data_IF_212514048213
#
_entry.id   IF_212514048213
#
_cell.length_a   1.000
_cell.length_b   1.000
_cell.length_c   1.000
_cell.angle_alpha   90.00
_cell.angle_beta   90.00
_cell.angle_gamma   90.00
#
_symmetry.space_group_name_H-M   'P 1'
#
loop_
_entity.id
_entity.type
_entity.pdbx_description
1 polymer ?
#
# COMPACT_ATOMS: atom_id res chain seq x y z
N UNK A 1 50.05 27.00 -3.45
CA UNK A 1 48.99 26.69 -4.38
C UNK A 1 48.51 24.76 -4.46
N UNK A 2 47.98 24.58 -3.57
CA UNK A 2 47.94 23.20 -3.24
C UNK A 2 46.55 23.15 -4.28
N UNK A 3 46.72 22.67 -5.46
CA UNK A 3 45.77 21.91 -6.91
C UNK A 3 45.49 20.47 -6.03
N UNK A 4 44.64 20.84 -4.82
CA UNK A 4 44.14 18.80 -4.48
C UNK A 4 43.37 18.78 -5.29
N UNK A 5 43.77 17.39 -5.79
CA UNK A 5 43.10 16.58 -6.59
C UNK A 5 42.15 16.07 -5.89
N UNK A 6 40.60 16.17 -6.22
CA UNK A 6 39.36 15.45 -5.59
C UNK A 6 38.93 14.52 -6.15
N UNK A 7 40.05 13.87 -5.43
CA UNK A 7 39.72 12.13 -5.35
C UNK A 7 38.37 11.74 -5.45
N UNK A 8 38.17 10.95 -6.49
CA UNK A 8 37.09 9.84 -7.16
C UNK A 8 36.93 9.15 -6.34
N UNK A 9 36.10 8.35 -5.12
CA UNK A 9 35.89 8.11 -4.12
C UNK A 9 34.82 7.19 -4.97
N UNK A 10 35.46 5.56 -4.96
CA UNK A 10 34.51 4.93 -5.43
C UNK A 10 34.46 3.07 -4.49
N UNK A 11 33.41 3.06 -4.09
CA UNK A 11 33.12 2.21 -3.32
C UNK A 11 31.60 1.22 -3.59
N UNK A 12 31.89 0.29 -3.34
CA UNK A 12 31.08 -1.14 -3.56
C UNK A 12 30.51 -1.55 -1.87
N UNK A 13 29.42 -2.09 -1.69
CA UNK A 13 28.46 -2.02 -1.02
C UNK A 13 27.88 -3.50 -0.57
N UNK A 14 27.69 -4.27 -0.04
CA UNK A 14 26.92 -5.69 -0.48
C UNK A 14 26.16 -5.99 1.30
N UNK A 15 25.20 -5.83 0.79
CA UNK A 15 24.19 -6.46 2.04
C UNK A 15 23.30 -7.35 1.68
N UNK A 16 22.57 -7.74 3.16
CA UNK A 16 21.65 -8.96 2.62
C UNK A 16 20.45 -8.92 3.07
N UNK A 17 18.95 -9.33 2.93
CA UNK A 17 18.10 -9.01 3.73
C UNK A 17 17.79 -10.29 3.52
N UNK A 18 17.33 -11.02 4.60
CA UNK A 18 15.97 -12.25 4.50
C UNK A 18 14.44 -11.68 5.34
N UNK A 19 13.46 -11.67 4.78
CA UNK A 19 12.49 -11.29 5.60
C UNK A 19 11.47 -12.90 5.70
N UNK A 20 10.57 -12.35 6.58
CA UNK A 20 9.13 -13.29 6.38
C UNK A 20 8.53 -12.78 6.96
N UNK A 21 7.00 -13.08 6.67
CA UNK A 21 5.63 -13.18 6.84
C UNK A 21 4.91 -14.08 7.44
N UNK A 22 4.43 -14.76 8.60
CA UNK A 22 3.32 -15.17 8.45
C UNK A 22 2.06 -14.18 8.93
N UNK A 23 0.90 -14.78 8.30
CA UNK A 23 -0.48 -14.68 8.47
C UNK A 23 -1.56 -15.59 8.62
N UNK A 24 -2.13 -15.70 9.62
CA UNK A 24 -3.46 -16.57 10.08
C UNK A 24 -4.86 -16.16 10.35
N UNK A 25 -5.58 -16.47 9.93
CA UNK A 25 -6.97 -15.95 10.09
C UNK A 25 -8.13 -17.21 10.10
N UNK A 26 -8.87 -16.91 10.74
CA UNK A 26 -10.42 -17.75 11.41
C UNK A 26 -11.20 -16.73 11.77
N UNK A 27 -12.31 -17.29 11.21
CA UNK A 27 -13.58 -16.54 11.26
C UNK A 27 -14.58 -16.34 10.29
N UNK A 28 -15.99 -16.35 10.56
CA UNK A 28 -16.92 -16.54 9.45
C UNK A 28 -17.18 -17.22 8.34
N UNK A 29 -16.86 -18.60 9.08
CA UNK A 29 -16.96 -19.81 8.01
C UNK A 29 -18.10 -20.72 8.33
N UNK A 30 -18.44 -21.87 7.75
CA UNK A 30 -18.50 -22.54 8.39
C UNK A 30 -17.73 -23.39 8.07
N UNK A 31 -17.32 -24.50 9.35
CA UNK A 31 -16.35 -25.31 9.47
C UNK A 31 -14.94 -25.41 8.94
N UNK A 32 -14.41 -26.28 8.45
CA UNK A 32 -12.93 -26.54 7.85
C UNK A 32 -12.09 -25.12 6.89
N UNK A 33 -13.43 -24.39 6.42
CA UNK A 33 -13.00 -23.74 5.46
C UNK A 33 -12.83 -22.05 5.85
N UNK A 34 -12.61 -22.14 7.70
CA UNK A 34 -12.37 -20.95 8.65
C UNK A 34 -11.34 -20.76 8.50
N UNK A 35 -10.36 -21.55 8.14
CA UNK A 35 -8.88 -21.22 8.36
C UNK A 35 -8.05 -20.48 6.79
N UNK A 36 -7.37 -19.75 7.14
CA UNK A 36 -6.95 -19.01 6.05
C UNK A 36 -5.70 -18.77 6.42
N UNK A 37 -4.20 -19.03 5.58
CA UNK A 37 -3.00 -18.67 6.30
C UNK A 37 -1.82 -18.15 5.16
N UNK A 38 -1.21 -17.53 5.60
CA UNK A 38 -0.02 -17.25 3.98
C UNK A 38 1.19 -16.89 4.74
N UNK A 39 2.00 -18.09 4.01
CA UNK A 39 3.79 -17.38 4.58
C UNK A 39 4.34 -16.93 3.50
N UNK A 40 5.52 -15.78 3.76
CA UNK A 40 6.36 -15.50 2.46
C UNK A 40 7.50 -15.10 3.18
N UNK A 41 8.52 -16.05 2.49
CA UNK A 41 9.94 -15.50 2.82
C UNK A 41 10.67 -15.15 1.33
N UNK A 42 11.19 -14.33 1.72
CA UNK A 42 11.91 -13.99 1.06
C UNK A 42 13.42 -13.68 1.43
N UNK A 43 14.49 -13.70 0.32
CA UNK A 43 15.70 -13.12 0.46
C UNK A 43 16.64 -12.72 -0.72
N UNK A 44 16.95 -11.04 -0.06
CA UNK A 44 17.24 -10.47 -1.24
C UNK A 44 18.61 -9.66 -0.87
N UNK A 45 19.93 -10.22 -1.31
CA UNK A 45 20.85 -9.94 -1.61
C UNK A 45 21.47 -8.74 -2.50
N UNK A 46 21.60 -7.25 -1.77
CA UNK A 46 22.12 -6.19 -2.61
C UNK A 46 23.35 -5.68 -2.43
N UNK A 47 23.76 -5.26 -4.06
CA UNK A 47 24.77 -5.06 -4.50
C UNK A 47 24.93 -3.64 -4.72
N UNK A 48 25.54 -2.49 -3.71
CA UNK A 48 25.35 -1.46 -4.28
C UNK A 48 27.02 -0.75 -4.73
N UNK A 49 26.61 -0.37 -5.67
CA UNK A 49 28.02 0.54 -6.28
C UNK A 49 27.81 2.19 -6.59
N UNK A 50 28.72 2.76 -5.87
CA UNK A 50 29.08 4.36 -5.29
C UNK A 50 30.23 5.14 -5.99
N UNK A 51 29.93 6.18 -6.79
CA UNK A 51 31.43 7.28 -7.09
C UNK A 51 30.64 8.42 -6.60
N UNK A 52 31.53 8.63 -6.27
CA UNK A 52 31.34 10.30 -5.88
C UNK A 52 32.44 11.12 -7.19
N UNK A 53 32.27 12.48 -7.55
CA UNK A 53 33.48 13.44 -8.29
C UNK A 53 32.29 14.54 -8.27
N UNK A 54 33.54 14.91 -7.24
CA UNK A 54 32.59 17.07 -6.81
C UNK A 54 31.87 16.50 -5.86
N UNK A 55 31.21 17.44 -6.86
CA UNK A 55 29.32 17.56 -6.46
C UNK A 55 28.27 16.64 -7.09
N UNK A 56 29.24 15.68 -7.90
CA UNK A 56 28.34 14.31 -8.62
C UNK A 56 28.41 13.15 -7.79
N UNK A 57 27.58 12.73 -7.43
CA UNK A 57 26.99 11.27 -7.09
C UNK A 57 26.31 10.62 -8.32
N UNK A 58 27.16 9.30 -8.59
CA UNK A 58 26.52 8.11 -8.99
C UNK A 58 26.35 6.78 -8.10
N UNK A 59 24.81 6.25 -8.41
CA UNK A 59 24.86 4.84 -7.84
C UNK A 59 24.03 3.93 -8.81
N UNK A 60 24.24 3.09 -8.53
CA UNK A 60 23.67 1.31 -8.90
C UNK A 60 23.55 1.01 -8.53
N UNK A 61 22.09 0.02 -7.97
CA UNK A 61 21.76 -1.05 -7.10
C UNK A 61 21.46 -1.93 -7.69
N UNK A 62 21.85 -3.10 -7.65
CA UNK A 62 21.05 -4.98 -8.05
C UNK A 62 20.66 -5.38 -7.20
N UNK A 63 19.99 -5.89 -6.61
CA UNK A 63 19.15 -7.05 -5.45
C UNK A 63 17.95 -7.41 -6.17
N UNK A 64 18.67 -8.78 -6.44
CA UNK A 64 17.74 -9.90 -6.89
C UNK A 64 16.85 -10.52 -5.28
N UNK A 65 15.34 -10.41 -6.07
CA UNK A 65 14.61 -10.82 -4.92
C UNK A 65 14.01 -12.61 -4.67
N UNK A 66 14.88 -13.45 -4.34
CA UNK A 66 14.09 -14.54 -4.41
C UNK A 66 12.81 -14.61 -3.12
N UNK A 67 11.62 -14.91 -3.87
CA UNK A 67 10.25 -15.06 -2.75
C UNK A 67 9.75 -16.73 -2.97
N UNK A 68 9.47 -17.09 -1.81
CA UNK A 68 8.43 -18.45 -1.94
C UNK A 68 7.20 -17.87 -0.83
N UNK A 69 6.29 -18.05 -1.56
CA UNK A 69 4.88 -17.89 -1.19
C UNK A 69 4.26 -18.79 -0.90
N UNK A 70 3.37 -19.30 -0.06
CA UNK A 70 2.67 -20.26 0.45
C UNK A 70 1.32 -19.84 1.03
N UNK A 71 0.02 -19.99 0.39
CA UNK A 71 -1.42 -19.73 1.15
C UNK A 71 -2.29 -20.78 0.63
N UNK A 72 -3.47 -21.10 1.42
CA UNK A 72 -4.18 -21.87 2.31
C UNK A 72 -5.15 -21.22 2.45
N UNK A 73 -6.33 -21.52 1.42
CA UNK A 73 -7.23 -21.17 1.68
C UNK A 73 -8.56 -22.05 0.90
N UNK A 74 -9.10 -22.85 0.96
CA UNK A 74 -9.73 -24.05 0.08
C UNK A 74 -8.71 -25.14 -0.53
N UNK A 75 -7.46 -24.50 -1.26
CA UNK A 75 -6.62 -25.18 -1.70
C UNK A 75 -5.46 -24.72 -1.65
N UNK A 76 -4.42 -25.42 -1.45
CA UNK A 76 -2.93 -24.94 -1.06
C UNK A 76 -1.97 -24.82 -2.25
N UNK A 77 -1.92 -23.03 -2.40
CA UNK A 77 -0.95 -22.79 -3.36
C UNK A 77 0.86 -22.27 -3.19
N UNK A 78 1.31 -22.40 -3.99
CA UNK A 78 3.05 -22.62 -3.82
C UNK A 78 3.11 -21.76 -4.82
N UNK A 79 3.98 -20.60 -4.34
CA UNK A 79 4.65 -19.47 -5.55
C UNK A 79 5.94 -19.62 -5.61
N UNK A 80 6.65 -19.46 -6.13
CA UNK A 80 8.73 -18.89 -6.57
C UNK A 80 8.41 -18.10 -7.58
N UNK A 81 8.83 -16.89 -6.90
CA UNK A 81 8.74 -15.11 -7.76
C UNK A 81 9.92 -15.52 -7.58
N UNK A 82 10.77 -14.90 -8.96
CA UNK A 82 12.02 -14.16 -8.66
C UNK A 82 12.04 -12.81 -9.42
N UNK A 83 11.99 -12.02 -8.19
CA UNK A 83 11.86 -10.30 -8.74
C UNK A 83 13.38 -9.80 -8.91
N UNK A 84 13.52 -8.78 -9.28
CA UNK A 84 14.34 -7.98 -9.07
C UNK A 84 14.25 -6.40 -8.93
N UNK A 85 15.47 -5.95 -7.99
CA UNK A 85 15.05 -4.55 -8.13
C UNK A 85 16.81 -3.91 -8.56
N UNK A 86 16.65 -2.96 -9.93
CA UNK A 86 17.67 -2.27 -10.34
C UNK A 86 17.22 -1.19 -10.34
N UNK A 87 18.55 0.06 -9.96
CA UNK A 87 18.00 1.05 -9.86
C UNK A 87 19.71 1.82 -10.25
N UNK A 88 19.48 2.87 -11.57
CA UNK A 88 20.33 3.90 -11.63
C UNK A 88 20.42 5.15 -11.40
N UNK A 89 20.61 5.50 -10.15
CA UNK A 89 20.75 6.66 -9.91
C UNK A 89 21.66 8.31 -10.32
N UNK A 90 21.68 9.19 -10.60
CA UNK A 90 22.64 10.45 -10.37
C UNK A 90 22.13 11.69 -9.66
N UNK A 91 23.14 12.15 -8.85
CA UNK A 91 22.52 13.28 -7.95
C UNK A 91 23.99 14.28 -8.37
N UNK A 92 22.95 15.49 -8.37
CA UNK A 92 24.65 16.79 -8.53
C UNK A 92 23.83 17.74 -6.97
N UNK A 93 25.02 17.69 -6.09
CA UNK A 93 24.74 18.22 -4.99
C UNK A 93 25.39 19.52 -4.87
N UNK A 94 24.95 20.90 -4.58
CA UNK A 94 25.06 21.96 -3.86
C UNK A 94 25.28 22.31 -2.82
N UNK A 95 25.61 23.10 -2.28
CA UNK A 95 25.23 24.09 -1.11
C UNK A 95 23.51 24.46 -0.76
N UNK A 96 22.99 24.82 -2.17
CA UNK A 96 21.79 25.67 -2.00
C UNK A 96 20.64 24.57 -2.61
N UNK A 97 20.88 23.76 -3.35
CA UNK A 97 20.13 22.93 -3.84
C UNK A 97 20.70 21.85 -4.53
N UNK A 98 19.94 20.41 -4.95
CA UNK A 98 20.60 19.45 -5.16
C UNK A 98 19.53 18.99 -5.79
N UNK A 99 19.91 18.19 -7.25
CA UNK A 99 19.04 17.29 -8.36
C UNK A 99 19.36 15.50 -8.09
N UNK A 100 18.22 14.82 -8.00
CA UNK A 100 18.57 13.50 -8.50
C UNK A 100 17.28 13.35 -9.46
N UNK A 101 18.48 11.80 -10.30
CA UNK A 101 17.43 11.76 -11.43
C UNK A 101 17.81 10.12 -10.85
N UNK A 102 16.83 9.63 -11.22
CA UNK A 102 16.79 8.00 -11.22
C UNK A 102 15.58 7.12 -11.47
N UNK A 103 15.93 5.82 -11.70
CA UNK A 103 15.45 5.11 -12.77
C UNK A 103 15.62 3.71 -12.78
N UNK A 104 14.66 3.18 -13.06
CA UNK A 104 14.73 1.44 -13.25
C UNK A 104 13.58 0.68 -12.20
N UNK A 105 13.55 -0.56 -11.83
CA UNK A 105 12.87 -1.27 -11.26
C UNK A 105 13.01 -1.36 -9.72
N UNK A 106 12.18 -0.74 -8.44
CA UNK A 106 12.54 -0.30 -7.44
C UNK A 106 11.27 -0.13 -6.42
N UNK A 107 11.34 -0.17 -5.11
CA UNK A 107 10.32 -0.11 -4.56
C UNK A 107 9.71 1.65 -4.21
N UNK A 108 8.71 1.68 -4.81
CA UNK A 108 7.78 2.72 -4.64
C UNK A 108 6.45 3.79 -3.58
N UNK A 109 6.64 4.93 -2.98
CA UNK A 109 5.36 4.95 -2.58
C UNK A 109 5.22 6.36 -2.41
N UNK A 110 4.14 6.53 -2.78
CA UNK A 110 3.92 7.74 -3.22
C UNK A 110 3.32 8.69 -2.38
N UNK A 111 2.46 8.10 -1.25
CA UNK A 111 1.71 8.61 0.36
C UNK A 111 2.64 8.18 1.39
N UNK A 112 2.16 9.12 2.58
CA UNK A 112 2.71 8.56 3.66
C UNK A 112 2.93 6.90 4.20
N UNK A 113 1.16 6.83 4.25
CA UNK A 113 0.62 5.21 4.70
C UNK A 113 0.20 4.26 3.81
N UNK A 114 0.84 4.61 2.96
CA UNK A 114 0.57 3.14 1.64
C UNK A 114 -1.09 3.29 1.05
N UNK A 115 -2.08 4.26 0.94
CA UNK A 115 -3.22 4.50 1.06
C UNK A 115 -3.53 4.91 -0.88
N UNK A 116 -2.64 5.09 -1.59
CA UNK A 116 -2.97 5.35 -2.67
C UNK A 116 -2.02 4.43 -3.66
N UNK A 117 -0.83 4.70 -3.38
CA UNK A 117 0.27 3.52 -4.02
C UNK A 117 1.52 3.29 -3.28
N UNK A 118 1.81 1.95 -3.27
CA UNK A 118 3.10 1.36 -2.34
C UNK A 118 3.45 -0.05 -2.82
N UNK A 119 4.22 -0.09 -3.95
CA UNK A 119 4.68 -1.58 -4.35
C UNK A 119 5.91 -1.18 -5.31
N UNK A 120 6.82 -2.62 -5.57
CA UNK A 120 7.85 -2.48 -6.25
C UNK A 120 7.24 -2.14 -8.28
N UNK A 121 8.14 -1.22 -8.79
CA UNK A 121 7.14 -1.42 -10.11
C UNK A 121 8.89 -0.56 -10.82
N UNK A 122 8.60 -0.45 -12.33
CA UNK A 122 9.50 0.34 -13.08
C UNK A 122 9.14 1.78 -13.00
N UNK A 123 10.34 2.56 -12.70
CA UNK A 123 9.66 3.76 -12.58
C UNK A 123 11.21 5.11 -13.18
N UNK A 124 10.84 6.02 -13.07
CA UNK A 124 11.73 7.12 -13.50
C UNK A 124 11.34 8.13 -12.57
N UNK A 125 12.38 8.91 -11.91
CA UNK A 125 11.78 9.98 -10.85
C UNK A 125 12.95 11.39 -11.41
N UNK A 126 12.65 12.19 -11.12
CA UNK A 126 13.54 13.24 -10.95
C UNK A 126 13.04 14.44 -10.00
N UNK A 127 14.25 15.13 -8.87
CA UNK A 127 13.47 15.47 -7.53
C UNK A 127 15.14 16.61 -8.09
N UNK A 128 14.04 17.98 -7.50
CA UNK A 128 14.81 19.09 -7.39
C UNK A 128 14.53 19.34 -6.03
N UNK A 129 15.19 19.65 -5.06
CA UNK A 129 15.41 19.96 -4.23
C UNK A 129 15.91 21.77 -3.77
N UNK A 130 15.30 22.50 -2.89
CA UNK A 130 15.72 23.47 -2.73
C UNK A 130 15.98 23.89 -1.15
N UNK A 131 16.96 23.70 -0.89
CA UNK A 131 17.35 23.17 0.23
C UNK A 131 17.13 24.58 1.67
N UNK A 132 17.51 25.90 1.36
CA UNK A 132 17.26 26.95 2.10
C UNK A 132 15.69 27.11 2.51
N UNK A 133 14.86 26.62 1.60
CA UNK A 133 13.32 26.72 1.44
C UNK A 133 12.55 25.29 2.31
N UNK A 134 13.46 24.55 2.23
CA UNK A 134 12.78 22.80 2.69
C UNK A 134 12.09 22.59 1.43
N UNK A 135 12.02 22.89 0.02
CA UNK A 135 10.83 22.13 -1.01
C UNK A 135 11.63 21.27 -1.75
N UNK A 136 11.21 20.32 -1.55
CA UNK A 136 11.38 19.49 -2.97
C UNK A 136 10.29 19.24 -3.77
N UNK A 137 10.65 19.16 -5.18
CA UNK A 137 9.76 19.04 -6.42
C UNK A 137 10.32 17.75 -6.98
N UNK A 138 9.32 16.64 -7.33
CA UNK A 138 9.38 15.68 -8.09
C UNK A 138 8.48 15.78 -8.91
N UNK A 139 9.00 14.87 -10.38
CA UNK A 139 8.46 14.50 -11.35
C UNK A 139 8.68 12.82 -11.17
N UNK A 140 7.64 12.14 -11.39
CA UNK A 140 7.29 10.74 -11.74
C UNK A 140 6.89 10.19 -12.62
N UNK A 141 7.25 9.22 -13.52
CA UNK A 141 6.08 8.36 -14.58
C UNK A 141 6.94 6.24 -13.77
N UNK A 142 6.09 5.62 -13.43
CA UNK A 142 5.53 4.98 -13.65
C UNK A 142 4.91 3.68 -13.78
N UNK A 143 5.08 2.55 -14.19
CA UNK A 143 4.61 1.41 -14.96
C UNK A 143 4.37 0.08 -13.97
N UNK A 144 3.80 -0.38 -13.69
CA UNK A 144 3.25 -1.60 -13.04
C UNK A 144 2.09 -2.18 -13.31
N UNK A 145 2.86 -3.43 -13.30
CA UNK A 145 1.57 -4.86 -13.75
C UNK A 145 0.68 -4.96 -12.73
N UNK A 146 -0.36 -4.95 -12.68
CA UNK A 146 -1.21 -5.38 -11.77
C UNK A 146 -1.44 -7.13 -12.19
N UNK A 147 -0.73 -7.96 -11.44
CA UNK A 147 -0.80 -9.71 -11.51
C UNK A 147 -1.78 -9.40 -10.29
N UNK A 148 -2.94 -10.18 -11.11
CA UNK A 148 -4.06 -10.89 -10.10
C UNK A 148 -3.07 -12.13 -9.86
N UNK A 149 -2.89 -12.76 -8.52
CA UNK A 149 -2.48 -13.86 -8.18
C UNK A 149 -2.74 -15.40 -8.67
N UNK A 150 -4.40 -14.82 -8.82
CA UNK A 150 -5.33 -16.22 -8.75
C UNK A 150 -6.04 -16.31 -10.29
N UNK A 151 -5.70 -15.60 -11.20
CA UNK A 151 -6.29 -15.52 -12.73
C UNK A 151 -5.23 -16.42 -13.59
N UNK A 152 -5.37 -17.46 -13.74
CA UNK A 152 -4.99 -17.98 -15.18
C UNK A 152 -4.93 -17.67 -16.48
N UNK A 153 -5.41 -16.56 -16.66
CA UNK A 153 -5.77 -15.67 -17.87
C UNK A 153 -4.08 -15.35 -18.16
N UNK A 154 -3.84 -15.74 -18.79
CA UNK A 154 -2.53 -15.43 -19.81
C UNK A 154 -2.84 -14.69 -20.64
N UNK A 155 -3.45 -13.33 -20.09
CA UNK A 155 -3.33 -12.36 -21.11
C UNK A 155 -1.87 -11.46 -21.30
N UNK A 156 -1.98 -11.09 -22.26
CA UNK A 156 -0.73 -9.82 -22.15
C UNK A 156 -0.79 -9.07 -21.49
N UNK A 157 -0.51 -8.63 -20.20
CA UNK A 157 -0.70 -7.75 -19.08
C UNK A 157 0.01 -6.28 -19.73
N UNK A 158 -1.01 -5.62 -20.34
CA UNK A 158 -0.46 -4.61 -20.41
C UNK A 158 -0.90 -3.96 -19.21
N UNK A 159 0.72 -2.98 -18.63
CA UNK A 159 0.84 -2.31 -17.49
C UNK A 159 0.32 -1.05 -17.19
N UNK A 160 -0.32 -0.59 -16.03
CA UNK A 160 -0.97 0.40 -15.93
C UNK A 160 0.41 1.91 -15.49
N UNK A 161 -0.17 2.93 -15.99
CA UNK A 161 0.83 4.09 -15.94
C UNK A 161 0.42 4.95 -15.20
N UNK A 162 1.18 5.42 -14.24
CA UNK A 162 1.13 6.68 -13.39
C UNK A 162 2.22 8.09 -13.74
N UNK A 163 2.24 9.03 -14.29
CA UNK A 163 2.72 10.33 -14.33
C UNK A 163 1.85 11.28 -13.57
N UNK A 164 2.96 11.80 -12.84
CA UNK A 164 2.62 13.33 -12.11
C UNK A 164 3.90 13.57 -11.58
N UNK A 165 3.12 14.60 -10.07
CA UNK A 165 4.82 14.95 -9.58
C UNK A 165 4.08 14.95 -7.95
N UNK A 166 4.55 15.86 -7.11
CA UNK A 166 4.93 16.47 -5.96
C UNK A 166 5.40 17.68 -5.66
N UNK A 167 5.07 18.09 -4.31
CA UNK A 167 5.59 19.10 -3.87
C UNK A 167 5.35 19.08 -2.67
N UNK A 168 7.02 19.16 -1.62
CA UNK A 168 7.34 18.34 -0.05
C UNK A 168 7.91 19.79 0.12
N UNK A 169 7.25 20.03 1.34
CA UNK A 169 8.01 21.03 2.21
C UNK A 169 8.33 20.68 3.52
N UNK A 170 9.53 20.77 4.10
CA UNK A 170 10.02 20.21 5.27
C UNK A 170 10.42 21.02 6.02
N UNK A 171 10.04 22.86 6.16
CA UNK A 171 10.75 23.23 6.98
C UNK A 171 10.02 24.42 7.12
N UNK A 172 8.15 24.01 6.69
CA UNK A 172 7.59 25.86 6.97
C UNK A 172 7.52 25.53 9.26
N UNK A 173 6.94 27.00 9.23
CA UNK A 173 6.44 26.83 10.59
C UNK A 173 5.37 26.28 10.92
N UNK A 174 5.76 25.89 12.05
CA UNK A 174 4.58 24.50 12.77
C UNK A 174 4.27 23.03 11.91
N UNK A 175 5.21 23.40 10.70
CA UNK A 175 4.37 22.54 9.87
C UNK A 175 6.04 21.26 9.47
N UNK A 176 5.93 20.03 10.14
CA UNK A 176 7.39 19.33 9.78
C UNK A 176 7.45 18.18 8.51
N UNK A 177 6.24 18.66 7.69
CA UNK A 177 6.04 17.85 6.30
C UNK A 177 4.70 18.04 6.36
N UNK A 178 4.36 18.45 4.46
CA UNK A 178 3.43 19.05 3.73
C UNK A 178 3.66 18.79 2.05
N UNK A 179 2.94 17.74 1.74
CA UNK A 179 2.84 17.11 0.75
C UNK A 179 1.71 17.32 -0.23
N UNK A 180 1.98 17.63 -1.29
CA UNK A 180 0.66 18.02 -2.30
C UNK A 180 1.74 17.15 -3.21
N UNK A 181 0.16 16.45 -4.38
CA UNK A 181 0.58 15.80 -5.71
C UNK A 181 -0.81 15.75 -5.90
N UNK A 182 -0.08 15.54 -7.90
CA UNK A 182 -1.52 15.46 -8.60
C UNK A 182 -0.69 14.17 -9.51
N UNK A 183 -1.20 13.15 -9.72
CA UNK A 183 -0.94 11.92 -10.42
C UNK A 183 -1.88 11.72 -11.78
N UNK A 184 -1.97 11.46 -12.78
CA UNK A 184 -2.34 11.25 -13.51
C UNK A 184 -1.95 9.57 -13.68
N UNK A 185 -3.14 8.89 -13.60
CA UNK A 185 -3.31 7.42 -13.97
C UNK A 185 -3.71 6.66 -15.38
N UNK A 186 -3.76 6.29 -16.13
CA UNK A 186 -3.75 5.81 -17.14
C UNK A 186 -3.54 3.97 -17.25
N UNK A 187 -5.19 3.67 -16.83
CA UNK A 187 -5.38 2.12 -17.42
C UNK A 187 -5.60 1.10 -18.74
N UNK A 188 -4.48 1.03 -19.26
CA UNK A 188 -5.19 0.80 -20.62
C UNK A 188 -5.93 -0.61 -20.46
N UNK A 189 -6.87 -0.75 -21.30
CA UNK A 189 -7.96 -1.79 -21.74
C UNK A 189 -7.21 -3.29 -22.04
N UNK A 190 -7.79 -4.35 -21.94
CA UNK A 190 -7.30 -5.39 -22.03
C UNK A 190 -8.64 -6.09 -22.48
N UNK A 191 -8.74 -6.96 -23.84
CA UNK A 191 -9.54 -7.99 -24.55
C UNK A 191 -8.32 -9.45 -24.29
N UNK A 192 -9.14 -10.09 -23.27
CA UNK A 192 -8.79 -10.95 -22.94
C UNK A 192 -9.13 -11.64 -24.76
N UNK A 193 -7.90 -12.43 -25.64
CA UNK A 193 -7.97 -13.21 -26.40
C UNK A 193 -9.38 -14.51 -26.29
N UNK A 194 -9.78 -14.58 -27.42
CA UNK A 194 -11.14 -15.61 -28.08
C UNK A 194 -10.99 -16.69 -27.34
N UNK A 195 -10.40 -16.94 -25.65
CA UNK A 195 -9.72 -18.71 -25.97
C UNK A 195 -11.27 -19.62 -25.30
N UNK A 196 -12.24 -18.97 -24.12
CA UNK A 196 -13.36 -19.54 -23.94
C UNK A 196 -14.58 -19.07 -23.75
N UNK A 197 -15.66 -19.50 -24.36
CA UNK A 197 -17.11 -19.47 -24.88
C UNK A 197 -17.70 -19.65 -23.40
N UNK A 198 -16.98 -19.36 -22.17
CA UNK A 198 -17.75 -19.46 -20.49
C UNK A 198 -18.43 -18.03 -20.14
N UNK A 199 -19.08 -17.51 -19.83
CA UNK A 199 -19.49 -16.32 -19.40
C UNK A 199 -18.86 -15.36 -18.59
N UNK A 200 -18.26 -15.77 -17.57
CA UNK A 200 -17.10 -15.34 -17.01
C UNK A 200 -15.75 -14.31 -17.29
N UNK A 201 -15.81 -13.83 -19.17
CA UNK A 201 -14.29 -12.94 -19.26
C UNK A 201 -14.51 -11.76 -18.83
N UNK A 202 -13.35 -11.94 -18.00
CA UNK A 202 -12.62 -10.71 -17.42
C UNK A 202 -12.43 -9.61 -18.35
N UNK A 203 -13.10 -8.61 -18.56
CA UNK A 203 -12.35 -7.53 -19.23
C UNK A 203 -11.73 -6.32 -18.16
N UNK A 204 -10.53 -5.96 -18.49
CA UNK A 204 -10.37 -5.04 -18.08
C UNK A 204 -10.59 -3.73 -19.11
N UNK A 205 -11.29 -2.42 -18.38
CA UNK A 205 -11.74 -1.15 -19.37
C UNK A 205 -10.56 -0.16 -19.46
N UNK A 206 -10.61 0.08 -20.51
CA UNK A 206 -10.11 1.57 -20.46
C UNK A 206 -9.81 3.00 -19.40
N UNK A 207 -9.14 2.84 -18.69
CA UNK A 207 -9.19 3.74 -17.59
C UNK A 207 -8.62 5.15 -17.93
N UNK A 208 -9.07 6.37 -17.05
CA UNK A 208 -8.20 7.67 -16.90
C UNK A 208 -8.78 8.45 -15.66
N UNK A 209 -7.46 8.52 -14.88
CA UNK A 209 -7.72 9.01 -13.41
C UNK A 209 -6.88 9.95 -13.22
N UNK A 210 -7.58 11.27 -12.28
CA UNK A 210 -6.33 11.93 -11.45
C UNK A 210 -6.57 11.48 -10.19
N UNK A 211 -5.45 11.56 -9.53
CA UNK A 211 -5.41 11.33 -8.28
C UNK A 211 -5.00 12.52 -7.85
N UNK A 212 -5.45 13.48 -7.00
CA UNK A 212 -4.73 14.41 -6.16
C UNK A 212 -4.81 14.46 -4.69
N UNK A 213 -3.82 14.55 -3.99
CA UNK A 213 -3.71 14.43 -2.88
C UNK A 213 -2.86 15.78 -1.86
N UNK A 214 -3.35 15.69 -0.29
CA UNK A 214 -2.88 16.51 0.03
C UNK A 214 -2.01 15.52 1.38
N UNK A 215 -1.07 15.99 2.09
CA UNK A 215 -0.90 15.08 3.47
C UNK A 215 0.14 16.14 4.21
N UNK A 216 -0.26 16.26 5.67
CA UNK A 216 0.45 17.34 5.84
C UNK A 216 0.62 16.28 7.89
N UNK A 217 1.89 16.69 8.03
CA UNK A 217 2.09 16.45 9.47
C UNK A 217 2.79 17.68 10.25
N UNK A 218 1.86 18.11 11.53
CA UNK A 218 2.20 19.51 12.23
C UNK A 218 3.83 18.99 12.92
N UNK A 219 4.25 19.82 13.76
CA UNK A 219 5.33 19.86 14.36
C UNK A 219 4.39 19.78 15.64
N UNK A 220 5.27 19.47 16.87
CA UNK A 220 4.37 18.73 18.59
C UNK A 220 4.00 20.38 18.83
N UNK A 221 2.98 20.28 19.07
CA UNK A 221 2.42 21.35 19.94
C UNK A 221 2.14 20.99 21.27
N UNK A 222 2.62 21.03 22.78
CA UNK A 222 2.06 20.76 23.73
C UNK A 222 1.84 19.08 24.05
N UNK A 223 3.17 18.65 22.82
CA UNK A 223 3.31 17.00 22.86
C UNK A 223 2.56 16.07 21.88
N UNK A 224 1.56 17.38 20.99
CA UNK A 224 0.56 16.68 20.51
C UNK A 224 0.97 16.78 18.87
N UNK A 225 1.61 16.18 18.04
CA UNK A 225 1.33 15.97 16.53
C UNK A 225 0.21 15.54 15.86
N UNK A 226 -0.47 16.46 14.44
CA UNK A 226 -1.58 16.27 13.72
C UNK A 226 -0.94 15.61 12.64
N UNK A 227 -1.81 14.55 12.30
CA UNK A 227 -1.47 14.25 10.90
C UNK A 227 -2.77 13.89 9.99
N UNK A 228 -2.77 14.42 8.62
CA UNK A 228 -3.77 14.76 8.11
C UNK A 228 -3.62 14.47 6.38
N UNK A 229 -4.42 13.88 6.07
CA UNK A 229 -4.72 13.21 4.68
C UNK A 229 -5.58 13.39 4.09
N UNK A 230 -5.73 14.05 2.98
CA UNK A 230 -7.14 14.66 1.83
C UNK A 230 -6.25 13.88 0.18
N UNK A 231 -7.16 12.54 -0.05
CA UNK A 231 -7.06 12.12 -1.56
C UNK A 231 -8.09 12.25 -2.17
N UNK A 232 -8.36 13.00 -3.27
CA UNK A 232 -9.26 13.13 -4.88
C UNK A 232 -9.19 12.24 -5.40
N UNK A 233 -9.94 11.68 -6.22
CA UNK A 233 -9.99 10.90 -7.33
C UNK A 233 -10.89 11.34 -8.03
N UNK A 234 -11.23 11.92 -9.18
CA UNK A 234 -11.67 11.90 -10.62
C UNK A 234 -11.27 11.29 -12.05
N UNK A 235 -11.93 10.51 -12.57
CA UNK A 235 -11.70 10.52 -13.81
C UNK A 235 -12.92 9.07 -14.39
N UNK A 236 -12.76 8.15 -15.47
CA UNK A 236 -13.70 7.48 -16.17
C UNK A 236 -13.04 6.13 -16.48
N UNK A 237 -13.58 5.27 -16.74
CA UNK A 237 -13.31 4.08 -17.41
C UNK A 237 -14.58 3.78 -18.55
N UNK A 238 -14.13 3.73 -19.45
CA UNK A 238 -14.66 2.98 -20.56
C UNK A 238 -14.84 1.79 -21.00
N UNK A 239 -16.18 1.17 -20.81
CA UNK A 239 -16.76 -0.28 -20.98
C UNK A 239 -17.31 -0.35 -22.56
N UNK A 240 -16.67 0.44 -23.73
CA UNK A 240 -17.73 0.63 -25.08
C UNK A 240 -17.08 -0.62 -25.51
N UNK A 241 -16.12 -1.12 -25.71
CA UNK A 241 -15.10 -2.02 -26.29
C UNK A 241 -15.92 -3.31 -25.68
N UNK A 242 -15.95 -4.12 -24.44
CA UNK A 242 -16.35 -4.96 -23.93
C UNK A 242 -17.51 -5.22 -23.88
N UNK A 243 -18.62 -4.92 -24.88
CA UNK A 243 -19.84 -5.31 -24.31
C UNK A 243 -20.50 -6.63 -25.45
N UNK A 244 -20.61 -7.35 -24.76
CA UNK A 244 -21.56 -8.98 -25.38
C UNK A 244 -22.87 -8.73 -24.74
N UNK A 245 -23.06 -7.70 -23.83
CA UNK A 245 -24.87 -7.12 -23.50
C UNK A 245 -24.62 -5.80 -23.24
N UNK A 246 -24.71 -5.12 -24.52
CA UNK A 246 -25.51 -3.68 -24.42
C UNK A 246 -25.12 -2.96 -23.05
N UNK A 247 -23.54 -2.80 -22.95
CA UNK A 247 -22.95 -2.06 -21.96
C UNK A 247 -22.24 -0.75 -22.27
N UNK A 248 -22.91 -0.13 -23.26
CA UNK A 248 -21.67 1.04 -23.73
C UNK A 248 -21.36 1.89 -23.27
N UNK A 249 -20.81 1.97 -22.10
CA UNK A 249 -21.40 3.52 -20.90
C UNK A 249 -19.58 3.39 -20.63
N UNK A 250 -19.63 4.41 -20.41
CA UNK A 250 -18.31 5.51 -19.70
C UNK A 250 -19.01 5.55 -18.46
N UNK A 251 -18.58 4.97 -17.22
CA UNK A 251 -18.80 5.15 -15.92
C UNK A 251 -17.38 6.21 -15.33
N UNK A 252 -18.23 7.20 -14.66
CA UNK A 252 -17.54 8.36 -14.25
C UNK A 252 -17.48 8.04 -12.57
N UNK A 253 -16.11 8.20 -12.34
CA UNK A 253 -15.45 8.00 -10.94
C UNK A 253 -15.14 9.75 -9.94
N UNK A 254 -16.08 10.39 -9.34
CA UNK A 254 -15.18 10.79 -8.64
C UNK A 254 -15.59 10.77 -6.86
N UNK A 255 -14.10 10.48 -6.37
CA UNK A 255 -14.46 9.62 -5.01
C UNK A 255 -13.57 10.50 -3.73
N UNK A 256 -13.23 10.35 -3.09
CA UNK A 256 -12.19 10.99 -1.46
C UNK A 256 -12.38 9.74 -0.76
N UNK A 257 -10.54 10.17 -0.26
CA UNK A 257 -10.59 9.90 1.26
C UNK A 257 -9.52 10.67 2.12
N UNK A 258 -10.03 10.73 3.24
CA UNK A 258 -9.46 11.16 4.49
C UNK A 258 -8.66 10.10 5.22
N UNK A 259 -7.54 11.03 5.99
CA UNK A 259 -7.76 10.52 7.65
C UNK A 259 -7.05 11.88 8.37
N UNK A 260 -7.70 11.62 9.26
CA UNK A 260 -7.00 12.53 10.81
C UNK A 260 -6.05 11.80 11.83
N UNK A 261 -4.90 11.83 12.15
CA UNK A 261 -4.71 11.65 13.42
C UNK A 261 -4.01 12.39 14.48
N UNK A 262 -4.18 12.51 15.66
CA UNK A 262 -3.65 13.30 17.14
C UNK A 262 -2.95 12.29 17.80
N UNK A 263 -1.56 12.56 17.62
CA UNK A 263 -0.70 11.98 18.63
C UNK A 263 0.01 12.41 19.24
N UNK A 264 -0.30 12.00 20.54
CA UNK A 264 0.12 12.42 22.00
C UNK A 264 1.40 12.02 22.92
N UNK A 265 2.55 12.68 22.55
CA UNK A 265 3.51 11.71 23.45
C UNK A 265 3.75 11.96 24.79
N UNK A 266 3.16 11.26 25.86
CA UNK A 266 3.37 11.35 26.83
C UNK A 266 4.60 10.91 27.78
N UNK A 267 5.46 11.02 27.48
CA UNK A 267 7.00 10.48 28.09
C UNK A 267 7.15 9.33 27.63
N UNK A 268 6.91 8.46 27.88
CA UNK A 268 6.90 7.22 27.40
C UNK A 268 5.61 6.22 27.40
N UNK A 269 4.90 7.10 27.04
CA UNK A 269 3.17 6.25 26.85
C UNK A 269 2.42 7.38 25.29
N UNK A 270 2.89 6.85 24.62
CA UNK A 270 2.49 7.58 22.72
C UNK A 270 0.31 7.24 22.51
N UNK A 271 -0.33 8.25 22.56
CA UNK A 271 -1.38 7.48 22.58
C UNK A 271 -1.54 8.55 21.26
N UNK A 272 -2.81 7.51 20.40
CA UNK A 272 -2.77 8.16 18.77
C UNK A 272 -4.61 8.19 18.93
N UNK A 273 -5.24 9.10 18.46
CA UNK A 273 -6.66 9.52 18.30
C UNK A 273 -6.83 9.87 17.09
N UNK A 274 -7.43 8.93 16.03
CA UNK A 274 -7.60 9.44 14.60
C UNK A 274 -9.23 8.83 14.08
N UNK A 275 -9.02 8.99 12.90
CA UNK A 275 -9.98 7.96 11.74
C UNK A 275 -9.82 8.52 10.39
N UNK A 276 -10.54 7.87 9.40
CA UNK A 276 -10.62 7.23 8.46
C UNK A 276 -11.83 7.56 7.70
N UNK A 277 -12.07 8.18 6.91
CA UNK A 277 -13.08 8.44 5.79
C UNK A 277 -12.73 7.99 4.46
N UNK A 278 -13.88 7.31 3.43
CA UNK A 278 -13.81 7.35 2.19
C UNK A 278 -15.14 7.23 2.13
N UNK A 279 -15.24 7.55 0.23
CA UNK A 279 -16.71 7.71 -0.09
C UNK A 279 -17.12 6.25 -0.59
N UNK A 280 -18.67 6.58 -0.40
CA UNK A 280 -18.73 4.58 -0.74
C UNK A 280 -18.99 4.63 -2.58
N UNK A 281 -19.62 3.71 -3.04
CA UNK A 281 -20.05 3.54 -4.67
C UNK A 281 -22.03 3.32 -4.26
N UNK A 282 -22.49 3.73 -4.60
CA UNK A 282 -23.87 3.53 -4.88
C UNK A 282 -24.46 1.81 -5.39
N UNK A 283 -24.63 1.26 -4.42
CA UNK A 283 -24.89 -0.10 -5.02
C UNK A 283 -25.86 0.22 -6.32
N UNK A 284 -26.35 0.78 -6.80
CA UNK A 284 -27.23 0.49 -7.86
C UNK A 284 -26.59 0.29 -9.22
N UNK A 285 -26.98 -1.03 -9.67
CA UNK A 285 -26.24 -1.21 -10.89
C UNK A 285 -26.75 -0.46 -12.26
N UNK A 286 -27.27 0.40 -12.23
CA UNK A 286 -27.78 1.16 -13.26
C UNK A 286 -27.38 2.30 -13.10
N UNK A 287 -26.94 2.82 -11.71
CA UNK A 287 -26.04 4.55 -12.02
C UNK A 287 -24.49 4.21 -12.57
N UNK A 288 -24.08 5.11 -13.47
CA UNK A 288 -23.15 4.55 -14.69
C UNK A 288 -21.97 5.53 -13.30
N UNK A 289 -22.38 5.85 -12.05
CA UNK A 289 -21.22 6.67 -11.11
C UNK A 289 -20.24 5.73 -10.17
N UNK A 290 -18.84 5.38 -10.56
CA UNK A 290 -18.08 4.98 -8.87
C UNK A 290 -17.40 5.74 -8.26
N UNK A 291 -18.14 6.47 -6.66
CA UNK A 291 -18.01 6.90 -6.19
C UNK A 291 -17.29 6.68 -5.21
N UNK A 292 -17.06 5.54 -5.15
CA UNK A 292 -16.59 4.78 -3.64
C UNK A 292 -14.71 5.17 -4.07
N UNK A 293 -13.83 5.70 -3.20
CA UNK A 293 -12.25 5.37 -3.75
C UNK A 293 -11.50 4.31 -3.53
N UNK A 294 -10.87 3.97 -4.67
CA UNK A 294 -9.91 2.82 -5.12
C UNK A 294 -8.54 3.33 -4.68
N UNK A 295 -7.63 2.49 -3.75
CA UNK A 295 -5.94 2.68 -4.35
C UNK A 295 -5.61 1.45 -5.55
N UNK A 296 -4.82 1.69 -6.00
CA UNK A 296 -4.13 1.37 -6.76
C UNK A 296 -3.27 0.33 -6.35
N UNK A 297 -1.85 0.12 -5.53
CA UNK A 297 -1.76 -0.44 -5.01
C UNK A 297 -1.55 0.20 -3.17
N UNK A 298 -1.94 -0.85 -2.45
CA UNK A 298 -2.24 -0.47 -1.26
C UNK A 298 -1.36 -1.02 -0.19
N UNK A 299 -0.62 -0.79 0.94
CA UNK A 299 0.42 -1.33 2.01
C UNK A 299 -0.21 -0.75 3.41
N UNK A 300 -1.39 -0.33 3.45
CA UNK A 300 -1.71 0.32 4.11
C UNK A 300 -1.35 0.34 5.38
N UNK A 301 -0.80 1.58 5.88
CA UNK A 301 0.24 1.09 7.10
C UNK A 301 -0.44 2.30 8.90
N UNK A 302 -1.76 2.85 8.45
CA UNK A 302 -2.50 3.05 9.69
C UNK A 302 -3.71 2.49 10.38
N UNK A 303 -3.63 2.97 11.49
CA UNK A 303 -4.73 2.00 12.48
C UNK A 303 -4.51 1.00 12.45
N UNK A 304 -3.11 0.31 12.79
CA UNK A 304 -3.39 -1.48 12.78
C UNK A 304 -2.95 -2.07 11.38
N UNK A 305 -2.51 -0.98 10.14
CA UNK A 305 -2.17 -1.85 8.71
C UNK A 305 -2.60 -2.89 8.63
N UNK A 306 -1.95 -4.13 8.21
CA UNK A 306 -1.61 -5.09 7.71
C UNK A 306 -2.38 -5.94 9.24
N UNK A 307 -2.31 -5.79 10.22
CA UNK A 307 -2.69 -7.03 11.11
C UNK A 307 -4.23 -6.39 11.67
N UNK A 308 -4.85 -4.95 10.72
CA UNK A 308 -6.10 -4.47 10.99
C UNK A 308 -7.03 -5.53 10.16
N UNK A 309 -8.10 -6.35 10.51
CA UNK A 309 -9.32 -6.73 9.76
C UNK A 309 -10.31 -5.94 8.70
N UNK A 310 -10.60 -4.78 9.16
CA UNK A 310 -11.16 -3.85 9.20
C UNK A 310 -10.93 -3.16 8.07
N UNK A 311 -9.49 -2.67 8.60
CA UNK A 311 -8.83 -2.09 7.77
C UNK A 311 -8.48 -2.72 6.30
N UNK A 312 -8.33 -3.79 6.23
CA UNK A 312 -7.51 -4.90 4.76
C UNK A 312 -8.89 -5.09 4.38
N UNK A 313 -10.23 -5.48 4.23
CA UNK A 313 -10.89 -5.77 4.05
C UNK A 313 -11.63 -4.57 3.25
N UNK A 314 -11.09 -3.27 3.14
CA UNK A 314 -12.19 -2.13 3.11
C UNK A 314 -11.11 -1.03 2.20
N UNK A 315 -10.12 -1.20 2.38
CA UNK A 315 -9.65 0.08 2.01
C UNK A 315 -8.26 -0.59 0.85
N UNK A 316 -8.04 -2.00 0.84
CA UNK A 316 -7.12 -2.90 0.10
C UNK A 316 -8.33 -3.71 -1.30
N UNK A 317 -9.06 -2.34 -1.59
CA UNK A 317 -9.88 -2.97 -2.65
C UNK A 317 -9.72 -4.11 -3.91
N UNK A 318 -7.95 -3.43 -4.54
CA UNK A 318 -7.53 -4.34 -5.69
C UNK A 318 -6.36 -5.10 -5.09
N UNK A 319 -5.73 -4.99 -4.13
CA UNK A 319 -4.65 -6.16 -3.99
C UNK A 319 -4.78 -7.48 -2.80
N UNK A 320 -6.14 -7.87 -3.07
CA UNK A 320 -5.55 -9.47 -2.76
C UNK A 320 -6.08 -9.60 -1.38
N UNK A 321 -7.08 -8.94 -0.36
CA UNK A 321 -6.94 -9.38 1.26
C UNK A 321 -7.17 -10.78 0.58
N UNK A 322 -6.83 -11.97 1.16
CA UNK A 322 -6.82 -13.40 0.97
C UNK A 322 -8.40 -13.69 0.85
N UNK A 323 -9.99 -12.88 1.14
CA UNK A 323 -10.93 -12.73 0.74
C UNK A 323 -10.92 -12.08 -0.79
N UNK A 324 -10.19 -11.66 -1.35
CA UNK A 324 -11.21 -10.95 -2.70
C UNK A 324 -10.60 -12.32 -4.09
N UNK A 325 -9.79 -13.36 -3.53
CA UNK A 325 -9.46 -13.96 -4.73
C UNK A 325 -10.86 -14.83 -5.33
N UNK A 326 -11.81 -14.56 -4.99
CA UNK A 326 -13.34 -14.90 -5.26
C UNK A 326 -14.06 -14.00 -6.05
N UNK A 327 -14.12 -12.97 -5.83
CA UNK A 327 -14.79 -11.94 -6.53
C UNK A 327 -14.82 -12.20 -8.54
N UNK A 328 -15.19 -13.54 -9.12
CA UNK A 328 -15.13 -13.33 -10.43
C UNK A 328 -15.92 -12.74 -11.00
N UNK A 329 -16.39 -11.17 -10.02
CA UNK A 329 -17.49 -10.28 -10.87
C UNK A 329 -16.71 -9.39 -11.53
N UNK A 330 -15.85 -8.63 -12.64
CA UNK A 330 -15.81 -8.08 -13.19
C UNK A 330 -16.41 -6.64 -12.21
N UNK A 331 -17.32 -6.29 -12.04
CA UNK A 331 -18.47 -4.85 -11.65
C UNK A 331 -17.59 -4.72 -10.22
N UNK A 332 -17.65 -5.90 -9.35
CA UNK A 332 -16.89 -5.87 -8.25
C UNK A 332 -15.32 -5.23 -7.31
N UNK A 333 -14.83 -5.50 -8.89
CA UNK A 333 -13.45 -5.21 -8.83
C UNK A 333 -12.80 -3.85 -8.37
N UNK A 334 -13.67 -2.86 -8.99
CA UNK A 334 -13.50 -1.44 -8.46
C UNK A 334 -14.52 -0.66 -7.67
N UNK A 335 -15.52 -1.51 -7.26
CA UNK A 335 -16.36 -0.61 -5.85
C UNK A 335 -15.46 -1.36 -4.53
N UNK A 336 -15.44 0.53 -4.46
CA UNK A 336 -15.08 0.39 -2.91
C UNK A 336 -16.34 0.68 -1.87
N UNK A 337 -16.30 -0.06 -0.90
CA UNK A 337 -17.40 -0.12 0.02
C UNK A 337 -17.80 1.55 1.11
N UNK A 338 -16.52 2.38 0.94
CA UNK A 338 -16.79 3.34 1.34
C UNK A 338 -16.56 2.69 3.19
N UNK A 339 -15.55 3.72 3.80
CA UNK A 339 -15.68 3.74 5.47
C UNK A 339 -15.39 4.73 6.22
N UNK A 340 -16.34 4.16 7.00
CA UNK A 340 -16.08 5.42 8.28
C UNK A 340 -14.96 4.74 9.76
N UNK A 341 -13.67 5.13 9.84
CA UNK A 341 -13.43 3.99 10.82
C UNK A 341 -12.94 5.44 12.14
N UNK A 342 -13.07 4.98 13.39
CA UNK A 342 -12.54 5.19 14.42
C UNK A 342 -11.91 4.81 15.00
N UNK A 343 -10.36 4.89 15.61
CA UNK A 343 -9.20 4.58 15.83
C UNK A 343 -8.56 5.01 17.26
N UNK A 344 -8.35 4.56 18.60
CA UNK A 344 -7.71 4.49 19.49
C UNK A 344 -6.64 3.90 19.62
N UNK A 345 -5.28 4.25 19.27
CA UNK A 345 -4.33 3.86 19.57
C UNK A 345 -3.28 4.00 20.99
N UNK A 346 -2.85 2.94 21.41
CA UNK A 346 -1.96 3.31 22.35
C UNK A 346 -0.34 2.57 22.34
N UNK A 347 0.41 3.10 22.56
CA UNK A 347 2.14 2.65 22.87
C UNK A 347 3.25 2.77 23.79
N UNK A 348 3.78 1.44 24.05
CA UNK A 348 4.65 1.75 25.82
C UNK A 348 5.78 1.17 24.79
N UNK A 349 7.42 2.09 24.93
CA UNK A 349 8.50 0.93 24.64
C UNK A 349 8.67 0.35 26.01
N UNK A 350 8.78 -0.67 26.24
CA UNK A 350 9.34 -1.67 27.29
C UNK A 350 10.49 -1.39 27.66
N UNK A 351 11.54 -1.21 26.18
CA UNK A 351 12.53 -1.44 26.84
C UNK A 351 12.99 -0.20 25.02
N UNK A 352 14.83 -0.02 25.32
CA UNK A 352 14.86 0.83 23.95
C UNK A 352 14.55 0.02 22.41
N UNK A 353 14.89 -1.54 22.89
CA UNK A 353 14.52 -2.46 21.82
C UNK A 353 13.00 -2.89 21.36
N UNK A 354 12.36 -2.54 22.80
CA UNK A 354 11.00 -3.85 22.54
C UNK A 354 9.46 -2.47 22.77
N UNK A 355 8.94 -2.55 21.87
CA UNK A 355 7.71 -1.48 21.74
C UNK A 355 6.28 -2.59 22.00
N UNK A 356 5.10 -2.38 22.73
CA UNK A 356 4.09 -2.80 22.78
C UNK A 356 3.31 -2.19 22.43
N UNK A 357 1.98 -2.38 21.38
CA UNK A 357 0.90 -1.86 21.14
C UNK A 357 -0.38 -2.41 21.48
N UNK A 358 -1.57 -1.09 21.46
CA UNK A 358 -2.79 -1.78 21.37
C UNK A 358 -3.45 -0.70 20.61
N UNK A 359 -4.65 -1.33 19.63
CA UNK A 359 -5.06 -0.37 18.80
C UNK A 359 -6.67 -0.73 18.74
N UNK A 360 -7.56 -0.31 19.57
CA UNK A 360 -8.76 -0.15 19.13
C UNK A 360 -9.40 0.53 17.53
N UNK A 361 -10.21 0.02 17.04
CA UNK A 361 -10.69 0.37 15.78
C UNK A 361 -12.37 0.16 15.61
N UNK A 362 -13.19 1.10 15.50
CA UNK A 362 -14.56 0.95 15.26
C UNK A 362 -14.76 1.65 14.19
N UNK A 363 -15.05 0.79 13.08
CA UNK A 363 -16.18 1.27 11.97
C UNK A 363 -17.52 0.71 10.94
N UNK A 364 -17.90 1.95 10.88
CA UNK A 364 -19.24 1.90 9.63
C UNK A 364 -18.40 1.70 8.53
N UNK A 365 -19.34 0.55 7.41
CA UNK A 365 -18.92 0.65 6.24
C UNK A 365 -19.94 -0.55 5.33
N UNK A 366 -20.46 -0.68 3.75
CA UNK A 366 -20.74 -1.17 3.57
C UNK A 366 -20.69 -2.67 3.69
N UNK A 367 -19.23 -3.15 4.74
CA UNK A 367 -19.54 -4.94 5.49
C UNK A 367 -20.63 -4.21 6.29
N UNK A 368 -20.69 -3.90 6.99
CA UNK A 368 -21.26 -3.62 8.01
C UNK A 368 -20.55 -2.80 9.06
N UNK A 369 -21.16 -2.91 10.93
CA UNK A 369 -20.43 -1.76 11.59
C UNK A 369 -20.00 -2.97 12.46
N UNK A 370 -18.45 -3.05 12.41
CA UNK A 370 -17.42 -3.36 12.91
C UNK A 370 -16.69 -2.91 14.46
N UNK A 371 -16.00 -3.74 15.15
CA UNK A 371 -15.04 -3.53 15.96
C UNK A 371 -14.01 -4.11 16.48
N UNK A 372 -12.89 -3.91 16.29
CA UNK A 372 -11.66 -4.60 16.61
C UNK A 372 -10.79 -3.98 17.57
N UNK A 373 -9.58 -4.97 18.20
CA UNK A 373 -8.98 -4.69 19.32
C UNK A 373 -7.89 -5.56 18.52
N UNK A 374 -6.61 -5.12 18.22
CA UNK A 374 -5.35 -5.15 17.78
C UNK A 374 -4.63 -4.94 19.05
N UNK A 375 -3.31 -6.41 18.94
CA UNK A 375 -2.43 -6.25 20.11
C UNK A 375 -1.59 -6.43 19.15
N UNK A 376 -0.35 -5.50 19.38
CA UNK A 376 1.34 -6.08 19.10
C UNK A 376 1.94 -5.72 19.60
N UNK A 377 3.10 -6.22 19.25
CA UNK A 377 4.65 -6.38 19.67
C UNK A 377 5.82 -6.13 19.01
N UNK A 378 6.78 -5.08 18.73
CA UNK A 378 7.96 -5.29 17.87
C UNK A 378 9.15 -4.99 18.32
N UNK A 379 10.05 -5.92 18.34
CA UNK A 379 11.30 -5.97 18.63
C UNK A 379 11.96 -5.57 17.69
N UNK A 380 13.08 -4.44 18.11
CA UNK A 380 14.23 -4.09 16.90
C UNK A 380 15.32 -3.80 17.68
N UNK A 381 16.43 -4.65 16.77
CA UNK A 381 17.78 -4.67 17.48
C UNK A 381 18.45 -3.35 15.80
N UNK A 382 18.97 -2.49 17.18
CA UNK A 382 19.25 -1.29 16.21
C UNK A 382 20.52 -1.24 16.98
N UNK A 383 21.60 -2.24 16.88
CA UNK A 383 23.28 -2.07 17.60
C UNK A 383 23.91 -1.92 16.03
N UNK A 384 25.07 -1.21 16.05
CA UNK A 384 25.64 -0.99 14.89
C UNK A 384 26.73 -2.32 14.82
N UNK A 385 26.04 -3.51 15.44
CA UNK A 385 26.75 -4.72 15.19
C UNK A 385 26.74 -4.95 13.08
N UNK A 386 27.04 -6.01 12.64
CA UNK A 386 26.91 -6.34 11.12
C UNK A 386 25.43 -6.95 11.03
N UNK A 387 25.11 -7.62 12.27
CA UNK A 387 23.40 -8.19 11.52
C UNK A 387 22.37 -6.75 12.93
N UNK A 388 21.48 -6.53 11.91
CA UNK A 388 20.52 -5.74 12.56
C UNK A 388 18.89 -6.47 11.90
N UNK A 389 17.96 -6.56 12.91
CA UNK A 389 16.82 -7.11 12.71
C UNK A 389 15.36 -6.76 13.79
N UNK A 390 14.38 -6.88 13.14
CA UNK A 390 13.20 -6.58 13.52
C UNK A 390 12.19 -8.21 13.67
N UNK A 391 11.31 -8.07 14.53
CA UNK A 391 10.80 -8.84 14.65
C UNK A 391 8.91 -7.96 15.25
N UNK A 392 7.90 -8.07 14.63
CA UNK A 392 6.94 -7.74 14.40
C UNK A 392 5.83 -8.96 15.08
N UNK A 393 4.75 -9.15 15.83
CA UNK A 393 3.71 -9.78 16.09
C UNK A 393 3.01 -8.54 16.40
N UNK A 394 1.52 -9.70 16.20
CA UNK A 394 -0.04 -8.95 16.28
C UNK A 394 -0.61 -10.07 16.57
N UNK A 395 -2.09 -9.73 17.09
CA UNK A 395 -3.15 -10.48 17.54
C UNK A 395 -3.86 -9.55 17.53
N UNK A 396 -5.42 -9.73 16.38
CA UNK A 396 -6.42 -9.02 15.99
C UNK A 396 -7.48 -9.82 16.13
N UNK A 397 -8.46 -8.70 17.05
CA UNK A 397 -9.87 -9.88 17.58
C UNK A 397 -10.90 -8.52 16.88
N UNK A 398 -11.93 -9.07 15.67
CA UNK A 398 -12.50 -8.29 15.92
C UNK A 398 -13.84 -8.95 15.79
N UNK A 399 -15.37 -8.52 15.77
CA UNK A 399 -16.26 -8.53 15.53
C UNK A 399 -17.16 -7.57 14.40
N UNK A 400 -17.96 -8.20 13.18
CA UNK A 400 -18.62 -7.47 12.55
C UNK A 400 -20.11 -8.08 12.92
N UNK A 401 -20.77 -6.87 12.36
CA UNK A 401 -22.20 -7.04 12.12
C UNK A 401 -23.03 -6.70 10.96
N UNK A 402 -22.51 -8.01 10.06
CA UNK A 402 -22.86 -7.79 8.62
C UNK A 402 -23.86 -7.30 8.15
N UNK A 403 -24.27 -6.27 6.93
CA UNK A 403 -25.52 -4.88 6.24
C UNK A 403 -26.01 -6.59 5.67
N UNK A 404 -27.66 -6.58 5.43
CA UNK A 404 -28.08 -7.32 5.19
C UNK A 404 -28.07 -8.05 3.87
N UNK A 405 -27.37 -7.13 2.85
CA UNK A 405 -27.30 -7.02 1.47
C UNK A 405 -26.10 -7.64 1.00
N UNK A 406 -25.41 -8.27 2.12
CA UNK A 406 -23.87 -9.08 2.28
C UNK A 406 -24.09 -10.34 2.64
N UNK A 407 -25.48 -10.82 2.68
CA UNK A 407 -25.45 -12.35 3.33
C UNK A 407 -25.20 -13.10 1.94
N UNK A 408 -26.03 -12.27 0.87
CA UNK A 408 -25.81 -12.80 -0.11
C UNK A 408 -24.25 -13.83 -0.92
N UNK A 409 -23.53 -12.31 -0.54
CA UNK A 409 -22.24 -12.58 -1.07
C UNK A 409 -21.50 -13.28 0.16
N UNK A 410 -21.40 -13.40 1.17
CA UNK A 410 -21.10 -14.23 2.15
C UNK A 410 -21.88 -15.92 1.79
N UNK A 411 -23.09 -16.10 1.28
CA UNK A 411 -23.44 -17.40 1.33
C UNK A 411 -22.65 -18.01 -0.25
N UNK A 412 -22.35 -16.79 -1.10
CA UNK A 412 -21.49 -17.65 -2.22
C UNK A 412 -20.18 -17.75 -1.99
N UNK A 413 -19.50 -17.01 -0.70
CA UNK A 413 -18.76 -17.09 -0.47
C UNK A 413 -18.38 -18.26 0.36
N UNK A 414 -20.19 -19.30 0.64
CA UNK A 414 -19.80 -20.17 1.98
C UNK A 414 -19.23 -19.90 3.04
N UNK A 415 -19.39 -18.48 3.60
CA UNK A 415 -19.02 -17.42 4.55
C UNK A 415 -20.49 -18.09 6.13
N UNK A 416 -20.05 -18.48 6.90
CA UNK A 416 -21.10 -17.80 8.07
C UNK A 416 -21.78 -16.88 8.21
N UNK A 417 -22.79 -16.08 7.79
CA UNK A 417 -23.16 -14.95 7.92
C UNK A 417 -23.80 -14.89 9.29
N UNK A 418 -23.83 -15.74 10.18
CA UNK A 418 -24.30 -15.91 11.67
C UNK A 418 -22.79 -15.84 12.80
N UNK A 419 -21.94 -16.33 12.12
CA UNK A 419 -20.50 -15.74 12.82
C UNK A 419 -20.03 -14.71 12.65
N UNK A 420 -19.33 -13.86 13.26
CA UNK A 420 -19.61 -12.47 13.43
C UNK A 420 -17.93 -12.22 13.77
N UNK A 421 -17.56 -13.08 14.37
CA UNK A 421 -16.45 -12.66 14.86
C UNK A 421 -15.19 -13.78 14.14
N UNK A 422 -13.90 -12.72 14.16
CA UNK A 422 -12.50 -13.02 13.32
C UNK A 422 -11.70 -13.12 14.59
N UNK A 423 -10.73 -14.13 14.05
CA UNK A 423 -9.29 -13.77 14.98
C UNK A 423 -8.46 -13.55 13.54
N UNK A 424 -7.19 -12.83 13.80
CA UNK A 424 -6.05 -12.61 12.74
C UNK A 424 -4.78 -13.10 13.57
N UNK A 425 -3.62 -13.35 12.83
CA UNK A 425 -2.47 -13.22 13.65
C UNK A 425 -1.55 -12.97 12.17
N UNK A 426 -1.10 -12.14 12.85
CA UNK A 426 0.24 -11.69 11.96
C UNK A 426 1.95 -11.79 12.37
N UNK A 427 2.54 -12.14 11.99
CA UNK A 427 3.65 -11.96 11.95
C UNK A 427 4.58 -11.74 11.03
N UNK A 428 5.36 -10.42 11.25
CA UNK A 428 6.68 -10.25 10.20
C UNK A 428 8.13 -10.27 10.96
N UNK A 429 9.05 -10.68 10.05
CA UNK A 429 10.72 -10.66 10.41
C UNK A 429 11.23 -10.20 9.59
N UNK A 430 12.58 -9.64 10.29
CA UNK A 430 13.79 -9.42 9.10
C UNK A 430 15.22 -9.44 9.62
N UNK A 431 15.85 -9.77 8.57
CA UNK A 431 17.16 -9.37 9.22
C UNK A 431 17.83 -8.87 8.20
N UNK A 432 18.97 -8.13 8.46
CA UNK A 432 19.86 -7.59 7.53
C UNK A 432 21.09 -7.60 7.68
N UNK A 433 22.27 -8.14 6.90
CA UNK A 433 23.41 -8.54 7.50
C UNK A 433 24.17 -7.98 6.11
#
# INVERSE_FOLDING_TARGET
KDTGEEGSDTKFIYNSFITSKFYSQKGGDKEDLARRYATQANFAPEFVGFKRSGNNQFMILASPILSYKENYHLKRSVDRVVDTEAILAWKFDKSNFSINIEGGRGFQRLDAYGLFFNGITNYFESNLFWKPFGIKFSLLALSYNYKQENFTIRANATNDKIFGGNLLFTSLPFINHLQIFNYLVVEPGQIAEKQYYQADKQFKPNGRFIYNGLELKTNPFWKIDTELGLFFVKGYRDYAEYSYQQLNHISKTNAFLSYLAFNWNLNQLNLRLGGLYSTKDKSNAVDRAHNGYSSLLSDVRIFGGKSSFLLMENVNAKNGTLFRDFDSSIENRYDTKGMQLFSLGFSYPLSASFQVSTILNHTNSNLGVGNEVIFSGMYRNSNTDPFSGFFYGSLCIAHVNPVTERKIIFDELRVDPTNKEFLRLYFASGIHF
#
